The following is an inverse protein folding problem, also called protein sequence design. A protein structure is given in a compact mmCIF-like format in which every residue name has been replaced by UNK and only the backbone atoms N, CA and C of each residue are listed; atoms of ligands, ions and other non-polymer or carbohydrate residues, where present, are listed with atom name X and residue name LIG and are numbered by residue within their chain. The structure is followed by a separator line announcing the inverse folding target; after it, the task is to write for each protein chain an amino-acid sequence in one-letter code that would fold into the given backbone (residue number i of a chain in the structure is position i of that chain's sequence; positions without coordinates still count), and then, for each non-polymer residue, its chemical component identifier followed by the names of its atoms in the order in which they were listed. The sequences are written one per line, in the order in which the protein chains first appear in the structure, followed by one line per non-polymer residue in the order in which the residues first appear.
data_IF_056278417207
#
_entry.id   IF_056278417207
#
_cell.length_a   1.000
_cell.length_b   1.000
_cell.length_c   1.000
_cell.angle_alpha   90.00
_cell.angle_beta   90.00
_cell.angle_gamma   90.00
#
_symmetry.space_group_name_H-M   'P 1'
#
loop_
_entity.id
_entity.type
_entity.pdbx_description
1 polymer ?
#
# COMPACT_ATOMS: atom_id res chain seq x y z
N UNK A 1 51.43 3.80 -36.03
CA UNK A 1 50.20 5.20 -36.22
C UNK A 1 49.08 5.12 -34.65
N UNK A 2 49.22 5.53 -34.05
CA UNK A 2 48.27 5.55 -32.88
C UNK A 2 47.10 6.38 -32.65
N UNK A 3 46.28 5.83 -32.77
CA UNK A 3 45.06 6.22 -33.59
C UNK A 3 44.23 7.19 -32.00
N UNK A 4 44.07 8.55 -31.62
CA UNK A 4 43.82 9.50 -30.87
C UNK A 4 42.30 8.87 -30.48
N UNK A 5 41.57 8.16 -29.71
CA UNK A 5 40.38 7.99 -29.32
C UNK A 5 39.56 9.13 -28.92
N UNK A 6 38.37 9.98 -29.09
CA UNK A 6 37.64 11.03 -28.16
C UNK A 6 37.51 10.60 -27.04
N UNK A 7 37.33 11.79 -26.20
CA UNK A 7 36.84 11.49 -24.63
C UNK A 7 35.18 11.59 -24.57
N UNK A 8 35.07 10.46 -24.02
CA UNK A 8 33.38 9.80 -23.72
C UNK A 8 32.89 11.36 -23.01
N UNK A 9 32.78 12.35 -23.31
CA UNK A 9 32.38 13.60 -22.47
C UNK A 9 30.98 13.83 -22.61
N UNK A 10 29.88 12.60 -23.09
CA UNK A 10 28.79 12.40 -22.67
C UNK A 10 28.18 13.46 -23.87
N UNK A 11 28.87 13.91 -25.44
CA UNK A 11 28.56 14.41 -26.10
C UNK A 11 27.01 14.05 -27.46
N UNK A 12 27.09 13.24 -26.93
CA UNK A 12 25.88 12.34 -27.67
C UNK A 12 24.50 11.66 -26.77
N UNK A 13 24.61 12.35 -25.49
CA UNK A 13 23.66 11.77 -24.57
C UNK A 13 22.47 12.99 -24.40
N UNK A 14 21.66 12.43 -25.33
CA UNK A 14 20.09 13.01 -25.54
C UNK A 14 20.05 13.83 -23.79
N UNK A 15 19.87 15.50 -24.03
CA UNK A 15 19.52 16.14 -22.96
C UNK A 15 17.94 16.23 -23.05
N UNK A 16 17.70 15.72 -21.92
CA UNK A 16 15.57 16.03 -21.27
C UNK A 16 15.59 17.34 -21.54
N UNK A 17 14.53 17.47 -22.61
CA UNK A 17 14.03 18.93 -22.59
C UNK A 17 13.03 19.43 -21.56
N UNK A 18 13.28 20.53 -20.89
CA UNK A 18 12.58 21.00 -19.95
C UNK A 18 11.53 20.74 -19.20
N UNK A 19 10.18 19.94 -20.86
CA UNK A 19 9.16 19.23 -20.29
C UNK A 19 9.65 18.07 -19.85
N UNK A 20 10.30 16.77 -20.51
CA UNK A 20 10.65 15.53 -20.31
C UNK A 20 10.65 16.07 -18.40
N UNK A 21 11.92 16.67 -18.26
CA UNK A 21 12.45 16.90 -17.01
C UNK A 21 11.32 16.95 -15.79
N UNK A 22 10.14 17.87 -16.38
CA UNK A 22 8.96 18.07 -15.40
C UNK A 22 7.94 17.06 -14.94
N UNK A 23 7.85 16.13 -16.41
CA UNK A 23 7.34 15.48 -16.42
C UNK A 23 7.53 13.55 -15.32
N UNK A 24 8.94 13.63 -15.46
CA UNK A 24 9.99 12.57 -14.37
C UNK A 24 9.48 12.97 -13.29
N UNK A 25 9.55 14.43 -12.88
CA UNK A 25 9.42 14.88 -11.54
C UNK A 25 8.19 14.63 -11.03
N UNK A 26 7.25 15.01 -11.85
CA UNK A 26 5.56 14.52 -11.33
C UNK A 26 5.66 13.45 -11.19
N UNK A 27 6.28 12.17 -12.21
CA UNK A 27 5.68 11.05 -12.39
C UNK A 27 6.40 10.39 -10.94
N UNK A 28 7.77 10.88 -10.41
CA UNK A 28 8.27 10.36 -9.46
C UNK A 28 7.68 10.59 -7.92
N UNK A 29 7.52 12.23 -7.83
CA UNK A 29 6.46 12.49 -6.71
C UNK A 29 5.32 11.68 -7.02
N UNK A 30 4.79 11.38 -7.70
CA UNK A 30 3.19 10.39 -8.05
C UNK A 30 3.12 8.77 -7.38
N UNK A 31 4.13 8.42 -7.35
CA UNK A 31 5.01 6.97 -6.76
C UNK A 31 5.13 7.06 -5.61
N UNK A 32 5.66 8.15 -5.49
CA UNK A 32 6.14 8.18 -3.96
C UNK A 32 5.15 8.24 -2.78
N UNK A 33 3.91 9.20 -3.46
CA UNK A 33 2.74 9.58 -2.49
C UNK A 33 1.97 8.24 -2.66
N UNK A 34 1.73 7.32 -3.64
CA UNK A 34 0.95 6.10 -3.44
C UNK A 34 1.70 5.15 -2.83
N UNK A 35 3.27 5.08 -2.54
CA UNK A 35 4.28 4.36 -1.87
C UNK A 35 3.97 4.58 -0.41
N UNK A 36 3.63 6.00 0.06
CA UNK A 36 3.07 6.08 1.38
C UNK A 36 2.13 5.83 1.56
N UNK A 37 1.13 6.34 1.23
CA UNK A 37 -0.32 5.79 1.24
C UNK A 37 -0.57 4.49 1.52
N UNK A 38 0.06 3.79 0.49
CA UNK A 38 -0.07 2.04 0.75
C UNK A 38 0.47 1.47 2.00
N UNK A 39 1.83 1.91 2.10
CA UNK A 39 2.74 1.45 3.78
C UNK A 39 1.83 1.71 4.85
N UNK A 40 0.72 3.56 4.99
CA UNK A 40 -0.07 3.48 5.79
C UNK A 40 -1.19 2.83 6.23
N UNK A 41 -1.49 2.10 4.84
CA UNK A 41 -2.73 1.46 5.33
C UNK A 41 -2.28 0.07 5.23
N UNK A 42 -1.21 -0.63 4.80
CA UNK A 42 -0.71 -1.62 5.52
C UNK A 42 -0.75 -1.73 7.19
N UNK A 43 0.09 -0.94 7.72
CA UNK A 43 0.66 -0.62 9.02
C UNK A 43 -1.16 -0.58 9.43
N UNK A 44 -2.13 0.34 9.20
CA UNK A 44 -3.25 0.48 10.05
C UNK A 44 -3.85 -0.98 9.92
N UNK A 45 -3.51 -1.49 8.84
CA UNK A 45 -4.77 -2.83 8.35
C UNK A 45 -3.97 -4.30 9.56
N UNK A 46 -2.43 -4.05 9.88
CA UNK A 46 -1.76 -4.81 10.77
C UNK A 46 -2.04 -4.43 11.86
N UNK A 47 -2.20 -3.64 12.59
CA UNK A 47 -2.45 -3.02 13.64
C UNK A 47 -3.70 -3.34 14.25
N UNK A 48 -4.84 -3.32 13.18
CA UNK A 48 -6.31 -3.89 13.36
C UNK A 48 -6.23 -5.31 13.78
N UNK A 49 -5.85 -5.75 12.70
CA UNK A 49 -5.63 -7.53 12.90
C UNK A 49 -5.13 -7.85 13.74
N UNK A 50 -3.50 -7.24 14.36
CA UNK A 50 -3.09 -7.91 15.56
C UNK A 50 -4.52 -7.39 16.81
N UNK A 51 -5.40 -6.24 17.24
CA UNK A 51 -6.36 -6.14 17.70
C UNK A 51 -7.32 -7.09 17.87
N UNK A 52 -7.53 -7.51 17.09
CA UNK A 52 -8.60 -8.61 16.81
C UNK A 52 -8.65 -9.86 17.49
N UNK A 53 -6.90 -10.60 16.38
CA UNK A 53 -6.54 -11.70 17.41
C UNK A 53 -6.02 -11.74 18.93
N UNK A 54 -6.05 -10.28 19.45
CA UNK A 54 -6.07 -10.29 20.86
C UNK A 54 -7.43 -10.47 21.00
N UNK A 55 -8.46 -9.69 20.61
CA UNK A 55 -9.70 -10.04 21.51
C UNK A 55 -9.94 -10.95 20.93
N UNK A 56 -9.83 -12.04 19.76
CA UNK A 56 -10.38 -13.34 19.70
C UNK A 56 -9.83 -14.53 20.69
N UNK A 57 -8.21 -14.02 21.25
CA UNK A 57 -7.94 -14.67 22.58
C UNK A 57 -8.59 -14.74 23.41
N UNK A 58 -8.56 -13.34 23.88
CA UNK A 58 -9.83 -13.25 25.15
C UNK A 58 -10.68 -13.49 25.17
N UNK A 59 -12.15 -13.94 24.29
CA UNK A 59 -13.38 -13.57 24.07
C UNK A 59 -13.48 -15.46 24.39
N UNK A 60 -14.59 -15.32 25.30
CA UNK A 60 -14.89 -16.38 25.59
C UNK A 60 -15.85 -17.27 25.11
N UNK A 61 -16.24 -18.23 24.23
CA UNK A 61 -16.16 -19.06 23.86
C UNK A 61 -18.41 -18.61 23.93
N UNK A 62 -18.67 -17.48 23.19
CA UNK A 62 -20.47 -17.30 23.48
C UNK A 62 -20.92 -18.47 22.69
N UNK A 63 -21.09 -19.76 23.17
CA UNK A 63 -22.43 -20.38 23.15
C UNK A 63 -23.48 -20.06 22.03
N UNK A 64 -24.06 -20.26 21.33
CA UNK A 64 -25.73 -20.03 20.43
C UNK A 64 -26.63 -19.88 21.67
N UNK A 65 -26.85 -18.54 22.19
CA UNK A 65 -28.07 -18.43 22.89
C UNK A 65 -28.80 -18.93 22.68
N UNK A 66 -29.40 -19.96 22.96
CA UNK A 66 -30.90 -21.17 22.36
C UNK A 66 -32.41 -20.13 22.31
N UNK A 67 -32.62 -19.71 20.96
CA UNK A 67 -34.01 -19.38 20.97
C UNK A 67 -35.02 -19.37 22.15
N UNK A 68 -35.55 -19.14 22.71
CA UNK A 68 -36.59 -19.22 23.63
C UNK A 68 -37.98 -19.65 22.98
N UNK A 69 -38.74 -20.51 23.14
CA UNK A 69 -39.81 -21.81 22.02
C UNK A 69 -40.94 -20.69 22.56
N UNK A 70 -41.36 -19.55 21.48
CA UNK A 70 -42.76 -19.04 21.11
C UNK A 70 -43.80 -20.03 21.33
N UNK A 71 -44.45 -19.06 22.43
CA UNK A 71 -45.84 -19.49 22.96
C UNK A 71 -47.36 -19.84 21.91
N UNK A 72 -47.58 -21.11 22.27
CA UNK A 72 -48.23 -21.51 21.04
C UNK A 72 -49.95 -20.26 21.33
N UNK A 73 -50.26 -19.55 20.09
CA UNK A 73 -51.12 -18.69 19.99
C UNK A 73 -52.64 -19.79 20.49
N UNK A 74 -53.67 -19.34 21.28
CA UNK A 74 -54.80 -20.20 21.45
C UNK A 74 -56.26 -19.46 20.63
N UNK A 75 -56.58 -20.51 19.87
CA UNK A 75 -57.68 -20.60 18.61
C UNK A 75 -58.59 -20.09 19.68
#
# INVERSE_FOLDING_TARGET
MTMKSLPDTGLFKPVPSRTEAKTDTTSRVSRQIQDLEAKERAAKTERLRAARLAQEAEAPVVLPRKTAPKRPKKR
#
